data_IF_182164497760
#
_entry.id   IF_182164497760
#
_cell.length_a   1.000
_cell.length_b   1.000
_cell.length_c   1.000
_cell.angle_alpha   90.00
_cell.angle_beta   90.00
_cell.angle_gamma   90.00
#
_symmetry.space_group_name_H-M   'P 1'
#
loop_
_entity.id
_entity.type
_entity.pdbx_description
1 polymer ?
#
# COMPACT_ATOMS: atom_id res chain seq x y z
N UNK A 1 -9.41 14.23 47.87
CA UNK A 1 -8.35 15.01 47.04
C UNK A 1 -8.57 13.83 45.63
N UNK A 2 -9.18 14.31 44.88
CA UNK A 2 -9.39 13.66 43.46
C UNK A 2 -7.68 13.24 42.85
N UNK A 3 -7.74 11.72 42.86
CA UNK A 3 -6.57 11.97 41.48
C UNK A 3 -7.11 11.14 40.29
N UNK A 4 -7.27 12.40 39.33
CA UNK A 4 -7.61 12.30 38.36
C UNK A 4 -6.52 11.49 37.72
N UNK A 5 -6.77 10.58 37.26
CA UNK A 5 -6.06 9.71 36.38
C UNK A 5 -6.11 10.03 35.02
N UNK A 6 -4.80 11.17 34.75
CA UNK A 6 -4.91 11.48 33.50
C UNK A 6 -4.50 10.15 32.68
N UNK A 7 -5.79 9.65 31.36
CA UNK A 7 -4.97 8.27 30.61
C UNK A 7 -4.18 9.07 29.73
N UNK A 8 -3.14 8.67 29.63
CA UNK A 8 -1.86 8.52 28.68
C UNK A 8 -2.23 8.90 27.32
N UNK A 9 -2.30 9.46 26.56
CA UNK A 9 -2.55 9.41 24.95
C UNK A 9 -1.63 8.96 24.15
N UNK A 10 -2.06 7.79 23.41
CA UNK A 10 -0.68 6.93 22.82
C UNK A 10 -1.19 7.91 21.52
N UNK A 11 0.38 7.61 20.74
CA UNK A 11 0.76 7.95 19.37
C UNK A 11 -0.41 6.61 18.60
N UNK A 12 -0.57 7.09 17.28
CA UNK A 12 -0.34 6.12 16.34
C UNK A 12 -0.51 6.58 14.95
N UNK A 13 -0.05 5.39 14.11
CA UNK A 13 0.04 5.60 13.02
C UNK A 13 -0.76 4.81 12.04
N UNK A 14 -1.57 5.13 10.65
CA UNK A 14 -2.40 4.09 10.18
C UNK A 14 -2.55 4.33 8.80
N UNK A 15 -3.09 3.70 7.95
CA UNK A 15 -2.98 3.40 6.69
C UNK A 15 -4.22 3.48 5.91
N UNK A 16 -5.21 3.91 5.26
CA UNK A 16 -6.52 3.99 4.77
C UNK A 16 -6.43 4.52 3.11
N UNK A 17 -7.27 3.57 2.66
CA UNK A 17 -7.68 4.52 0.80
C UNK A 17 -8.72 4.74 1.33
N UNK A 18 -8.57 6.07 0.49
CA UNK A 18 -9.87 6.99 0.73
C UNK A 18 -9.94 7.60 -0.90
N UNK A 19 -11.56 8.55 -1.27
CA UNK A 19 -11.60 9.03 -2.15
C UNK A 19 -11.54 10.15 -1.63
N UNK A 20 -10.74 11.71 -1.94
CA UNK A 20 -10.88 12.56 -1.70
C UNK A 20 -11.30 13.81 -3.14
N UNK A 21 -11.88 15.17 -2.38
CA UNK A 21 -11.81 16.06 -3.82
C UNK A 21 -11.60 17.55 -2.69
N UNK A 22 -10.61 18.18 -3.73
CA UNK A 22 -10.39 19.90 -2.94
C UNK A 22 -11.84 20.22 -2.73
N UNK A 23 -12.05 21.11 -1.46
CA UNK A 23 -13.33 21.39 -1.15
C UNK A 23 -13.12 22.52 0.03
N UNK A 24 -13.65 24.04 -0.34
CA UNK A 24 -13.56 25.05 0.24
C UNK A 24 -14.13 24.77 1.41
N UNK A 25 -13.95 25.29 2.66
CA UNK A 25 -15.14 25.20 3.86
C UNK A 25 -15.40 27.10 4.12
N UNK A 26 -16.13 27.00 4.23
CA UNK A 26 -16.91 28.74 4.91
C UNK A 26 -16.77 28.73 6.26
N UNK A 27 -15.74 29.75 7.22
CA UNK A 27 -16.25 29.59 8.44
C UNK A 27 -16.63 31.18 8.97
N UNK A 28 -17.80 31.03 9.63
CA UNK A 28 -18.60 31.75 10.26
C UNK A 28 -18.18 32.52 10.95
N UNK A 29 -17.51 34.10 10.84
CA UNK A 29 -16.71 35.08 12.00
C UNK A 29 -17.50 34.53 13.46
N UNK A 30 -16.95 35.26 14.44
CA UNK A 30 -16.95 34.86 15.64
C UNK A 30 -17.17 36.27 16.41
N UNK A 31 -17.93 36.67 17.81
CA UNK A 31 -17.31 37.99 17.87
C UNK A 31 -15.54 38.60 18.20
N UNK A 32 -15.10 37.05 18.46
CA UNK A 32 -13.26 37.37 18.50
C UNK A 32 -12.58 36.93 17.22
N UNK A 33 -13.14 36.77 16.44
CA UNK A 33 -12.34 36.48 15.00
C UNK A 33 -13.75 36.49 13.48
N UNK A 34 -12.44 37.16 12.58
CA UNK A 34 -13.43 37.16 10.99
C UNK A 34 -13.96 35.87 10.41
N UNK A 35 -15.06 35.93 9.76
CA UNK A 35 -14.48 34.40 9.61
C UNK A 35 -13.93 34.38 8.24
N UNK A 36 -13.95 33.22 7.19
CA UNK A 36 -12.93 33.44 6.53
C UNK A 36 -13.16 31.90 5.69
N UNK A 37 -12.34 32.16 5.09
CA UNK A 37 -12.71 30.35 3.49
C UNK A 37 -11.37 29.52 4.06
N UNK A 38 -11.55 28.34 4.07
CA UNK A 38 -10.01 27.38 4.01
C UNK A 38 -10.26 26.76 3.71
N UNK A 39 -9.16 26.62 2.88
CA UNK A 39 -9.25 25.70 1.66
C UNK A 39 -8.72 24.17 2.09
N UNK A 40 -9.29 23.01 1.42
CA UNK A 40 -8.97 21.42 2.56
C UNK A 40 -9.59 20.60 1.11
N UNK A 41 -9.83 19.54 1.49
CA UNK A 41 -10.15 18.25 0.93
C UNK A 41 -11.53 17.64 1.61
N UNK A 42 -12.42 17.44 0.99
CA UNK A 42 -13.64 16.17 1.24
C UNK A 42 -13.28 15.64 1.45
N UNK A 43 -13.13 14.61 2.29
CA UNK A 43 -13.00 13.23 2.29
C UNK A 43 -13.87 12.01 2.70
N UNK A 44 -14.34 10.81 1.66
CA UNK A 44 -15.00 9.89 1.66
C UNK A 44 -14.34 8.53 1.72
N UNK A 45 -15.05 7.95 2.74
CA UNK A 45 -14.16 6.44 3.51
C UNK A 45 -14.87 5.29 3.02
N UNK A 46 -14.45 4.25 2.72
CA UNK A 46 -14.53 2.56 2.24
C UNK A 46 -16.72 2.73 2.73
N UNK A 47 -16.62 3.21 3.99
CA UNK A 47 -18.10 2.94 4.54
C UNK A 47 -18.81 4.07 3.97
N UNK A 48 -18.45 4.92 3.70
CA UNK A 48 -19.48 5.88 2.63
C UNK A 48 -19.59 7.24 3.93
N UNK A 49 -18.59 7.12 5.04
CA UNK A 49 -18.78 8.25 6.21
C UNK A 49 -18.01 9.20 4.96
N UNK A 50 -18.61 10.82 5.03
CA UNK A 50 -18.02 11.74 4.81
C UNK A 50 -17.29 12.83 6.23
N UNK A 51 -16.16 13.22 5.75
CA UNK A 51 -15.30 13.82 6.54
C UNK A 51 -14.76 15.17 5.54
N UNK A 52 -14.17 17.12 6.20
CA UNK A 52 -13.41 17.30 5.63
C UNK A 52 -12.23 17.73 6.42
N UNK A 53 -11.29 17.82 5.88
CA UNK A 53 -9.64 18.01 6.27
C UNK A 53 -9.08 18.92 5.56
N UNK A 54 -8.73 20.14 6.66
CA UNK A 54 -7.45 20.93 6.04
C UNK A 54 -6.59 20.63 5.16
N UNK A 55 -6.31 21.41 4.41
CA UNK A 55 -5.45 20.94 2.82
C UNK A 55 -3.99 20.63 3.71
N UNK A 56 -3.46 21.52 4.51
CA UNK A 56 -1.84 20.95 5.28
C UNK A 56 -2.33 19.73 5.70
N UNK A 57 -3.19 19.65 6.64
CA UNK A 57 -3.59 18.16 7.04
C UNK A 57 -3.61 16.90 6.52
N UNK A 58 -4.24 17.35 5.52
CA UNK A 58 -4.49 16.37 4.74
C UNK A 58 -3.31 15.80 3.75
N UNK A 59 -2.70 16.97 2.83
CA UNK A 59 -1.55 16.32 2.11
C UNK A 59 -0.34 16.04 3.29
N UNK A 60 -0.02 16.27 4.46
CA UNK A 60 0.38 15.07 5.31
C UNK A 60 0.56 14.38 5.53
N UNK A 61 -1.06 13.51 5.40
CA UNK A 61 -1.84 12.19 5.85
C UNK A 61 -1.55 11.12 4.53
N UNK A 62 -2.07 11.58 3.48
CA UNK A 62 -2.27 11.11 2.39
C UNK A 62 -2.01 11.43 1.02
N UNK A 63 -0.91 10.47 0.16
CA UNK A 63 -0.94 10.85 -1.18
C UNK A 63 -1.46 9.93 -2.20
N UNK A 64 -1.77 10.60 -3.30
CA UNK A 64 -2.46 10.22 -4.73
C UNK A 64 -1.74 8.66 -5.24
N UNK A 65 -2.24 8.11 -5.15
CA UNK A 65 -2.29 6.48 -5.38
C UNK A 65 -0.98 6.49 -6.82
N UNK A 66 -0.53 7.98 -7.48
CA UNK A 66 0.07 7.92 -8.54
C UNK A 66 1.74 8.33 -8.30
N UNK A 67 1.64 8.92 -6.46
CA UNK A 67 2.88 9.38 -6.06
C UNK A 67 2.92 8.72 -4.76
N UNK A 68 3.14 7.83 -4.59
CA UNK A 68 3.40 6.62 -3.52
C UNK A 68 4.56 6.75 -3.36
N UNK A 69 4.93 6.99 -1.65
CA UNK A 69 6.01 6.28 -0.97
C UNK A 69 6.25 4.56 -1.12
N UNK A 70 7.37 4.11 -0.88
CA UNK A 70 7.52 2.43 -1.16
C UNK A 70 6.72 2.11 0.24
N UNK A 71 6.64 2.48 1.37
CA UNK A 71 5.57 1.91 2.13
C UNK A 71 4.60 2.20 2.47
N UNK A 72 3.95 2.83 1.25
CA UNK A 72 2.36 3.34 1.07
C UNK A 72 2.14 2.31 0.15
N UNK A 73 2.85 1.93 -0.88
CA UNK A 73 3.00 0.77 -1.77
C UNK A 73 2.86 -0.90 -1.03
N UNK A 74 3.88 -0.76 -0.35
CA UNK A 74 3.42 -2.12 0.29
C UNK A 74 2.01 -2.21 0.88
N UNK A 75 1.15 -1.27 1.49
CA UNK A 75 0.25 -1.19 1.58
C UNK A 75 -0.83 -1.41 1.10
N UNK A 76 -0.73 -1.04 -0.44
CA UNK A 76 -1.24 -1.09 -1.39
C UNK A 76 -1.52 -2.59 -2.20
N UNK A 77 -0.24 -3.31 -1.97
CA UNK A 77 -0.10 -4.68 -2.09
C UNK A 77 -0.61 -5.62 -1.21
N UNK A 78 -0.42 -5.19 0.39
CA UNK A 78 -1.28 -5.94 0.97
C UNK A 78 -2.98 -6.06 0.88
N UNK A 79 -3.03 -4.95 0.18
CA UNK A 79 -4.67 -4.87 -0.28
C UNK A 79 -5.14 -5.72 -1.63
N UNK A 80 -4.36 -6.25 -2.28
CA UNK A 80 -4.08 -7.44 -3.42
C UNK A 80 -4.48 -6.42 -4.86
N UNK A 81 -3.53 -5.13 -4.49
CA UNK A 81 -3.20 -3.83 -5.87
C UNK A 81 -2.20 -4.44 -6.12
N UNK A 82 -1.50 -3.98 -7.67
CA UNK A 82 -0.65 -3.90 -8.16
C UNK A 82 0.21 -2.79 -8.70
N UNK A 83 1.28 -2.75 -8.13
CA UNK A 83 2.32 -1.57 -7.86
C UNK A 83 3.12 -1.51 -8.85
N UNK A 84 3.64 -0.32 -9.33
CA UNK A 84 4.79 -0.04 -10.37
C UNK A 84 5.36 1.14 -9.84
N UNK A 85 6.60 1.28 -10.59
CA UNK A 85 7.31 2.74 -10.60
C UNK A 85 7.52 3.31 -12.11
N UNK A 86 7.18 4.97 -11.77
CA UNK A 86 7.61 5.59 -13.27
C UNK A 86 9.27 5.62 -13.50
N UNK A 87 9.83 5.40 -12.71
CA UNK A 87 11.08 5.53 -12.67
C UNK A 87 11.68 3.89 -13.18
N UNK A 88 10.76 3.07 -13.58
CA UNK A 88 11.69 2.10 -13.79
C UNK A 88 11.65 1.88 -15.69
N UNK A 89 13.10 2.04 -16.11
CA UNK A 89 13.04 1.90 -17.55
C UNK A 89 12.44 0.55 -18.40
N UNK A 90 11.80 -0.21 -17.96
CA UNK A 90 10.95 -1.30 -18.78
C UNK A 90 9.61 -0.66 -18.08
N UNK A 91 8.50 -0.29 -19.53
CA UNK A 91 7.43 0.40 -19.35
C UNK A 91 6.15 -0.98 -19.08
N UNK A 92 5.25 -1.16 -18.36
CA UNK A 92 4.48 -2.41 -18.21
C UNK A 92 4.99 -3.40 -17.79
N UNK A 93 6.16 -2.91 -16.56
CA UNK A 93 6.35 -3.98 -15.68
C UNK A 93 5.12 -3.82 -14.68
N UNK A 94 5.44 -4.90 -13.58
CA UNK A 94 4.55 -4.15 -12.39
C UNK A 94 4.79 -5.23 -11.03
N UNK A 95 4.51 -4.92 -9.92
CA UNK A 95 4.90 -6.00 -9.07
C UNK A 95 3.49 -6.12 -8.13
N UNK A 96 3.36 -7.29 -8.15
CA UNK A 96 2.04 -8.02 -6.86
C UNK A 96 2.89 -9.01 -6.09
N UNK A 97 1.66 -8.94 -4.69
CA UNK A 97 2.02 -9.93 -3.99
C UNK A 97 1.63 -11.32 -4.17
N UNK A 98 2.60 -12.16 -4.46
CA UNK A 98 2.16 -13.75 -4.28
C UNK A 98 1.50 -14.23 -2.91
N UNK A 99 0.73 -14.66 -3.00
CA UNK A 99 0.00 -15.48 -1.84
C UNK A 99 0.43 -16.74 -1.48
N UNK A 100 0.75 -16.87 0.06
CA UNK A 100 0.72 -18.58 -0.16
C UNK A 100 0.69 -19.48 -0.47
N UNK A 101 0.90 -20.36 -0.09
CA UNK A 101 0.93 -21.61 -1.23
C UNK A 101 1.41 -23.07 -0.97
N UNK A 102 0.57 -24.02 -0.87
CA UNK A 102 1.08 -25.11 -0.12
C UNK A 102 0.75 -26.26 -1.47
N UNK A 103 2.18 -26.81 -2.20
CA UNK A 103 2.34 -27.95 -3.38
C UNK A 103 2.15 -29.14 -2.80
N UNK A 104 1.01 -30.23 -2.00
CA UNK A 104 0.92 -31.02 -1.47
C UNK A 104 2.58 -32.18 -1.89
N UNK A 105 2.55 -33.59 -1.37
CA UNK A 105 3.53 -33.98 -1.82
C UNK A 105 3.60 -34.86 -2.92
N UNK A 106 2.37 -35.32 -3.08
CA UNK A 106 1.56 -36.11 -4.35
C UNK A 106 2.14 -35.50 -5.33
N UNK A 107 2.12 -34.26 -5.76
CA UNK A 107 2.24 -33.23 -6.56
C UNK A 107 3.67 -32.58 -6.84
N UNK A 108 4.46 -33.05 -5.66
CA UNK A 108 6.14 -32.48 -6.34
C UNK A 108 6.52 -33.30 -7.07
N UNK A 109 6.22 -34.29 -7.70
CA UNK A 109 7.16 -35.44 -8.39
C UNK A 109 6.27 -35.01 -9.95
N UNK A 110 5.48 -34.10 -10.08
CA UNK A 110 4.88 -33.90 -11.07
C UNK A 110 5.23 -32.16 -11.94
N UNK A 111 5.69 -31.92 -10.75
CA UNK A 111 6.65 -30.25 -11.11
C UNK A 111 7.25 -30.40 -12.30
N UNK A 112 7.01 -29.40 -13.20
CA UNK A 112 7.96 -28.95 -14.23
C UNK A 112 8.97 -28.39 -13.96
N UNK A 113 8.66 -27.62 -12.80
CA UNK A 113 9.71 -26.38 -12.49
C UNK A 113 11.12 -27.17 -11.70
N UNK A 114 10.79 -28.24 -11.20
CA UNK A 114 12.03 -29.35 -10.58
C UNK A 114 12.87 -29.93 -11.70
N UNK A 115 13.88 -30.23 -10.92
CA UNK A 115 14.92 -31.08 -11.70
C UNK A 115 14.27 -32.31 -10.99
N UNK A 116 14.61 -33.78 -11.77
CA UNK A 116 14.73 -34.83 -11.25
C UNK A 116 15.30 -34.93 -10.06
N UNK A 117 16.99 -34.63 -10.14
CA UNK A 117 17.08 -34.58 -8.72
C UNK A 117 16.77 -33.75 -7.68
N UNK A 118 16.14 -32.97 -7.90
CA UNK A 118 15.88 -32.20 -6.36
C UNK A 118 14.25 -32.56 -6.31
N UNK A 119 13.16 -33.20 -7.03
CA UNK A 119 12.01 -34.01 -6.53
C UNK A 119 12.74 -34.85 -5.28
N UNK A 120 13.65 -35.88 -6.05
CA UNK A 120 14.12 -37.20 -5.21
C UNK A 120 14.61 -36.44 -3.45
N UNK A 121 14.90 -35.26 -3.35
CA UNK A 121 15.42 -34.71 -2.06
C UNK A 121 14.07 -34.00 -1.49
N UNK A 122 12.83 -33.50 -2.38
CA UNK A 122 12.05 -33.26 -1.29
C UNK A 122 11.03 -34.33 -0.94
N UNK A 123 10.83 -34.92 0.09
CA UNK A 123 10.42 -35.74 0.94
C UNK A 123 8.71 -35.45 1.27
N UNK A 124 8.72 -34.08 1.49
CA UNK A 124 7.41 -33.57 2.33
C UNK A 124 6.44 -32.18 1.46
N UNK A 125 5.72 -31.62 1.40
CA UNK A 125 4.72 -31.08 0.88
C UNK A 125 6.00 -29.56 0.68
N UNK A 126 5.90 -28.86 -0.23
CA UNK A 126 6.68 -27.35 -0.80
C UNK A 126 5.69 -26.18 0.27
N UNK A 127 5.89 -25.86 0.97
CA UNK A 127 5.18 -24.67 1.39
C UNK A 127 6.07 -23.34 0.68
N UNK A 128 5.24 -22.52 0.08
CA UNK A 128 5.80 -21.29 -0.23
C UNK A 128 5.13 -19.91 0.45
N UNK A 129 6.18 -19.49 1.36
CA UNK A 129 5.35 -18.18 1.73
C UNK A 129 5.05 -16.87 0.59
N UNK A 130 4.47 -16.31 1.57
CA UNK A 130 4.08 -14.62 0.78
C UNK A 130 5.24 -14.26 0.22
N UNK A 131 5.60 -13.66 -0.93
CA UNK A 131 6.54 -12.72 -1.72
C UNK A 131 6.27 -11.66 -2.56
N UNK A 132 7.12 -10.50 -3.07
CA UNK A 132 6.75 -9.67 -4.27
C UNK A 132 7.39 -10.37 -5.45
N UNK A 133 6.48 -10.68 -6.34
CA UNK A 133 6.46 -11.00 -7.70
C UNK A 133 6.64 -9.83 -8.86
N UNK A 134 7.30 -10.16 -9.14
CA UNK A 134 7.35 -8.73 -10.44
C UNK A 134 7.22 -9.58 -11.68
N UNK A 135 6.79 -9.08 -12.57
CA UNK A 135 5.90 -9.31 -14.33
C UNK A 135 6.71 -8.24 -15.23
N UNK A 136 7.25 -8.60 -16.28
CA UNK A 136 7.87 -8.12 -17.50
C UNK A 136 6.65 -8.09 -18.30
N UNK A 137 6.97 -6.91 -19.11
CA UNK A 137 6.48 -7.10 -20.51
C UNK A 137 6.49 -8.11 -21.47
N UNK A 138 7.21 -9.04 -21.37
CA UNK A 138 7.16 -10.22 -21.69
C UNK A 138 6.76 -11.46 -21.59
N UNK A 139 5.90 -11.15 -20.42
CA UNK A 139 5.40 -12.26 -19.24
C UNK A 139 5.99 -12.76 -17.98
N UNK A 140 7.35 -12.51 -18.62
CA UNK A 140 8.52 -13.43 -17.72
C UNK A 140 8.11 -13.03 -15.93
N UNK A 141 8.10 -13.74 -15.16
CA UNK A 141 7.70 -13.39 -13.85
C UNK A 141 8.76 -13.98 -12.46
N UNK A 142 9.31 -12.87 -11.93
CA UNK A 142 10.82 -13.42 -10.86
C UNK A 142 10.45 -12.87 -9.87
N UNK A 143 10.85 -13.95 -8.97
CA UNK A 143 10.69 -13.06 -7.70
C UNK A 143 11.59 -11.66 -7.21
N UNK A 144 11.21 -10.69 -6.45
CA UNK A 144 11.12 -9.17 -6.40
C UNK A 144 11.90 -9.30 -4.86
N UNK A 145 12.65 -8.14 -4.76
CA UNK A 145 13.16 -7.47 -3.88
C UNK A 145 13.82 -6.16 -4.06
N UNK A 146 13.33 -5.01 -2.91
CA UNK A 146 13.36 -3.47 -3.05
C UNK A 146 14.93 -3.62 -3.33
N UNK A 147 15.17 -2.60 -4.06
CA UNK A 147 16.90 -2.17 -3.75
C UNK A 147 16.72 -0.99 -2.89
N UNK A 148 17.84 -0.44 -2.37
CA UNK A 148 17.79 1.07 -1.71
C UNK A 148 16.85 2.12 -2.53
N UNK A 149 17.47 2.17 -3.73
CA UNK A 149 16.82 3.20 -4.82
C UNK A 149 15.28 3.11 -4.79
N UNK A 150 14.83 1.46 -4.39
CA UNK A 150 13.12 1.27 -4.51
C UNK A 150 12.19 1.95 -3.27
N UNK A 151 12.96 1.52 -2.23
CA UNK A 151 13.12 2.06 -0.78
C UNK A 151 12.68 3.22 -0.60
N UNK A 152 13.28 4.05 -0.98
CA UNK A 152 13.28 5.58 -0.85
C UNK A 152 12.38 6.41 -1.87
N UNK A 153 11.89 5.64 -2.96
CA UNK A 153 11.43 6.22 -4.47
C UNK A 153 10.38 7.09 -3.77
N UNK A 154 9.63 7.82 -4.68
CA UNK A 154 8.28 8.41 -3.90
C UNK A 154 7.32 8.60 -5.41
N UNK A 155 7.77 7.62 -6.45
CA UNK A 155 7.48 7.80 -7.66
C UNK A 155 6.23 6.10 -7.78
N UNK A 156 6.15 5.86 -6.86
CA UNK A 156 5.40 4.43 -6.91
C UNK A 156 3.51 4.56 -7.68
N UNK A 157 3.58 4.00 -7.79
CA UNK A 157 1.76 4.06 -8.21
C UNK A 157 1.12 2.88 -8.07
N UNK A 158 -0.62 2.85 -8.07
CA UNK A 158 -0.95 1.82 -8.36
C UNK A 158 -1.37 1.52 -9.85
N UNK A 159 -1.18 0.19 -10.02
CA UNK A 159 -1.59 -0.20 -11.47
C UNK A 159 -2.93 -0.58 -11.96
N UNK A 160 -3.55 0.14 -12.66
CA UNK A 160 -5.44 -0.07 -12.63
C UNK A 160 -5.24 -1.32 -14.28
#
# INVERSE_FOLDING_TARGET
MSNKNKRKMKKYIGVKMISAEPKQKTTLGTENSEGGVQEGYKVVYEDGYESWSPKDVFEKAYRETESLTFGLAIEALKLGKCIARKGWNGKGMFIYKALPNVVPAEVVPKMISLSEETKKLITSSLNFGSGMTIVKPDGTADSWVASSSDTFAEDWFIVE
#
